data_IF_963162108238
#
_entry.id   IF_963162108238
#
_cell.length_a   1.000
_cell.length_b   1.000
_cell.length_c   1.000
_cell.angle_alpha   90.00
_cell.angle_beta   90.00
_cell.angle_gamma   90.00
#
_symmetry.space_group_name_H-M   'P 1'
#
loop_
_entity.id
_entity.type
_entity.pdbx_description
1 polymer ?
#
# COMPACT_ATOMS: atom_id res chain seq x y z
N UNK A 1 -35.87 12.12 -20.13
CA UNK A 1 -34.83 11.25 -19.16
C UNK A 1 -34.42 10.48 -20.06
N UNK A 2 -32.70 9.80 -20.29
CA UNK A 2 -32.07 9.42 -21.36
C UNK A 2 -32.95 7.64 -21.59
N UNK A 3 -32.83 7.43 -22.87
CA UNK A 3 -33.25 5.95 -22.51
C UNK A 3 -32.23 5.38 -22.14
N UNK A 4 -32.97 4.04 -21.72
CA UNK A 4 -31.50 2.67 -20.94
C UNK A 4 -30.73 1.82 -21.98
N UNK A 5 -30.01 1.66 -21.49
CA UNK A 5 -28.78 1.42 -22.40
C UNK A 5 -29.34 0.00 -22.60
N UNK A 6 -28.87 -0.06 -24.53
CA UNK A 6 -29.21 -1.61 -24.60
C UNK A 6 -27.97 -2.45 -24.02
N UNK A 7 -27.88 -3.50 -23.65
CA UNK A 7 -26.71 -4.31 -22.47
C UNK A 7 -26.77 -5.42 -23.68
N UNK A 8 -25.43 -6.27 -23.98
CA UNK A 8 -25.35 -7.03 -24.39
C UNK A 8 -25.77 -8.70 -23.48
N UNK A 9 -26.44 -9.52 -24.11
CA UNK A 9 -27.21 -11.10 -23.71
C UNK A 9 -26.04 -11.37 -23.04
N UNK A 10 -25.61 -11.67 -21.76
CA UNK A 10 -24.88 -12.74 -21.50
C UNK A 10 -24.68 -13.90 -21.85
N UNK A 11 -23.71 -14.63 -21.89
CA UNK A 11 -23.47 -16.21 -22.19
C UNK A 11 -22.53 -17.05 -21.15
N UNK A 12 -23.55 -17.32 -19.82
CA UNK A 12 -22.68 -18.08 -19.03
C UNK A 12 -22.28 -19.22 -19.55
N UNK A 13 -22.32 -20.24 -20.69
CA UNK A 13 -21.72 -20.99 -20.96
C UNK A 13 -20.37 -21.00 -21.65
N UNK A 14 -19.85 -19.78 -21.91
CA UNK A 14 -18.38 -19.46 -22.19
C UNK A 14 -18.19 -19.27 -20.64
N UNK A 15 -18.38 -19.28 -19.75
CA UNK A 15 -17.88 -18.80 -18.36
C UNK A 15 -17.18 -20.12 -17.72
N UNK A 16 -16.06 -19.85 -17.76
CA UNK A 16 -14.80 -21.11 -17.39
C UNK A 16 -15.58 -22.13 -15.94
N UNK A 17 -15.73 -23.37 -15.73
CA UNK A 17 -16.35 -23.95 -14.89
C UNK A 17 -15.70 -23.59 -13.67
N UNK A 18 -14.26 -23.19 -13.15
CA UNK A 18 -13.80 -23.08 -12.44
C UNK A 18 -14.21 -21.78 -11.08
N UNK A 19 -14.90 -20.91 -12.65
CA UNK A 19 -15.30 -19.87 -11.82
C UNK A 19 -16.59 -19.53 -10.86
N UNK A 20 -17.23 -21.17 -10.63
CA UNK A 20 -18.42 -21.70 -10.12
C UNK A 20 -18.10 -21.23 -8.35
N UNK A 21 -17.09 -21.30 -8.39
CA UNK A 21 -16.82 -21.46 -6.82
C UNK A 21 -16.78 -19.83 -6.04
N UNK A 22 -16.74 -18.63 -7.15
CA UNK A 22 -17.05 -17.67 -6.78
C UNK A 22 -18.02 -17.02 -6.28
N UNK A 23 -18.30 -15.79 -5.94
CA UNK A 23 -19.15 -15.04 -5.09
C UNK A 23 -19.91 -14.28 -6.55
N UNK A 24 -21.29 -14.45 -6.65
CA UNK A 24 -21.94 -14.14 -7.95
C UNK A 24 -23.31 -13.24 -7.48
N UNK A 25 -23.44 -12.16 -8.18
CA UNK A 25 -24.94 -11.17 -8.13
C UNK A 25 -25.33 -10.94 -9.32
N UNK A 26 -26.83 -11.28 -9.52
CA UNK A 26 -27.42 -10.33 -10.55
C UNK A 26 -27.25 -8.69 -10.34
N UNK A 27 -27.92 -7.82 -11.59
CA UNK A 27 -28.02 -6.54 -11.59
C UNK A 27 -29.49 -5.93 -12.30
N UNK A 28 -29.74 -4.88 -12.02
CA UNK A 28 -30.52 -4.32 -12.91
C UNK A 28 -29.89 -2.79 -13.21
N UNK A 29 -29.93 -2.40 -14.81
CA UNK A 29 -29.67 -0.55 -14.70
C UNK A 29 -30.38 -0.20 -13.98
N UNK A 30 -30.36 0.92 -13.42
CA UNK A 30 -30.87 1.73 -12.47
C UNK A 30 -30.11 3.45 -12.76
N UNK A 31 -30.51 4.76 -12.86
CA UNK A 31 -30.18 5.91 -12.74
C UNK A 31 -29.78 6.41 -11.38
N UNK A 32 -28.41 6.89 -11.34
CA UNK A 32 -28.66 7.12 -9.54
C UNK A 32 -29.05 8.81 -9.75
N UNK A 33 -28.70 9.59 -8.50
CA UNK A 33 -28.98 10.58 -8.29
C UNK A 33 -28.90 11.92 -9.68
N UNK A 34 -27.83 11.67 -10.21
CA UNK A 34 -27.37 12.49 -11.37
C UNK A 34 -27.88 12.01 -12.59
N UNK A 35 -28.68 10.96 -12.50
CA UNK A 35 -29.05 10.62 -14.17
C UNK A 35 -28.21 9.57 -14.77
N UNK A 36 -26.59 9.41 -14.28
CA UNK A 36 -26.29 8.22 -14.47
C UNK A 36 -26.75 6.75 -14.39
N UNK A 37 -26.42 5.64 -15.76
CA UNK A 37 -27.13 4.96 -15.66
C UNK A 37 -26.05 3.84 -14.34
N UNK A 38 -26.32 3.43 -13.44
CA UNK A 38 -25.21 2.10 -13.04
C UNK A 38 -26.16 0.55 -12.65
N UNK A 39 -24.80 0.07 -12.43
CA UNK A 39 -25.55 -1.50 -12.61
C UNK A 39 -24.87 -2.12 -10.98
N UNK A 40 -26.02 -1.66 -10.14
CA UNK A 40 -25.82 -2.26 -8.53
C UNK A 40 -25.55 -3.89 -8.56
N UNK A 41 -24.75 -4.52 -7.64
CA UNK A 41 -25.31 -5.81 -7.71
C UNK A 41 -26.64 -5.89 -6.64
N UNK A 42 -27.60 -7.21 -6.74
CA UNK A 42 -28.63 -7.40 -6.55
C UNK A 42 -28.63 -8.87 -6.11
N UNK A 43 -29.51 -9.40 -5.20
CA UNK A 43 -30.06 -10.65 -5.27
C UNK A 43 -30.45 -11.44 -6.03
N UNK A 44 -31.00 -12.74 -6.16
CA UNK A 44 -32.11 -13.20 -7.08
C UNK A 44 -33.50 -12.44 -6.73
N UNK A 45 -33.84 -12.18 -5.73
CA UNK A 45 -35.41 -10.96 -5.30
C UNK A 45 -35.03 -9.47 -5.94
N UNK A 46 -34.06 -9.35 -6.31
CA UNK A 46 -33.89 -8.16 -7.12
C UNK A 46 -33.44 -6.40 -5.67
N UNK A 47 -32.72 -7.61 -4.39
CA UNK A 47 -32.60 -6.36 -3.49
C UNK A 47 -30.87 -6.11 -3.56
N UNK A 48 -30.98 -5.22 -3.91
CA UNK A 48 -29.36 -4.41 -3.60
C UNK A 48 -28.69 -5.10 -2.32
N UNK A 49 -27.32 -5.68 -2.72
CA UNK A 49 -26.38 -6.23 -1.68
C UNK A 49 -25.15 -5.49 -1.83
N UNK A 50 -24.61 -5.49 -0.36
CA UNK A 50 -23.04 -4.59 -0.59
C UNK A 50 -21.92 -5.90 -0.66
N UNK A 51 -21.14 -5.13 -1.71
CA UNK A 51 -19.77 -5.34 -1.74
C UNK A 51 -18.87 -5.85 -0.37
N UNK A 52 -18.87 -5.21 0.73
CA UNK A 52 -18.48 -5.34 1.85
C UNK A 52 -19.37 -6.71 3.03
N UNK A 53 -20.38 -7.70 2.43
CA UNK A 53 -21.25 -8.67 3.05
C UNK A 53 -21.04 -10.09 2.08
N UNK A 54 -20.19 -10.57 1.99
CA UNK A 54 -20.18 -11.62 1.28
C UNK A 54 -20.91 -12.74 1.22
N UNK A 55 -21.56 -13.06 2.31
CA UNK A 55 -23.02 -13.69 2.58
C UNK A 55 -24.32 -13.47 2.09
N UNK A 56 -24.44 -11.96 1.66
CA UNK A 56 -25.19 -11.62 0.50
C UNK A 56 -25.01 -12.21 -0.59
N UNK A 57 -24.13 -13.17 -1.46
CA UNK A 57 -23.62 -13.03 -2.36
C UNK A 57 -24.26 -14.94 -2.85
N UNK A 58 -24.56 -14.97 -4.28
CA UNK A 58 -25.00 -16.12 -4.54
C UNK A 58 -24.03 -17.06 -5.28
N UNK A 59 -24.41 -18.36 -5.52
CA UNK A 59 -23.48 -19.08 -5.83
C UNK A 59 -24.19 -19.20 -7.69
N UNK A 60 -22.88 -19.75 -8.53
CA UNK A 60 -23.07 -19.37 -9.84
C UNK A 60 -24.33 -20.28 -10.48
N UNK A 61 -24.53 -20.98 -10.27
CA UNK A 61 -25.94 -21.31 -10.39
C UNK A 61 -27.10 -20.93 -10.15
N UNK A 62 -27.35 -20.59 -8.94
CA UNK A 62 -28.43 -19.55 -8.49
C UNK A 62 -28.38 -18.30 -9.17
N UNK A 63 -27.57 -17.75 -9.47
CA UNK A 63 -27.00 -15.94 -10.06
C UNK A 63 -27.64 -16.73 -11.73
N UNK A 64 -26.97 -17.60 -12.21
CA UNK A 64 -27.37 -18.57 -13.68
C UNK A 64 -28.99 -18.18 -13.82
N UNK A 65 -29.70 -19.41 -12.71
CA UNK A 65 -31.13 -19.05 -12.54
C UNK A 65 -31.99 -18.02 -12.37
N UNK A 66 -31.48 -17.15 -12.74
CA UNK A 66 -32.14 -15.60 -11.94
C UNK A 66 -31.87 -14.73 -13.12
N UNK A 67 -30.96 -15.12 -14.06
CA UNK A 67 -31.15 -14.13 -14.60
C UNK A 67 -31.72 -13.65 -15.75
N UNK A 68 -32.39 -14.59 -15.90
CA UNK A 68 -33.96 -14.10 -17.32
C UNK A 68 -34.37 -13.19 -16.09
N UNK A 69 -34.57 -12.32 -15.47
CA UNK A 69 -35.37 -11.10 -15.05
C UNK A 69 -34.17 -10.54 -14.68
N UNK A 70 -33.27 -9.96 -15.21
CA UNK A 70 -32.24 -9.35 -14.48
C UNK A 70 -31.19 -8.49 -16.38
N UNK A 71 -30.64 -7.70 -16.40
CA UNK A 71 -29.65 -7.44 -17.32
C UNK A 71 -28.83 -7.59 -17.15
N UNK A 72 -28.29 -8.71 -16.40
CA UNK A 72 -27.29 -9.48 -16.16
C UNK A 72 -26.49 -9.55 -14.87
N UNK A 73 -25.45 -10.41 -14.80
CA UNK A 73 -24.53 -10.75 -13.56
C UNK A 73 -23.48 -10.59 -13.46
N UNK A 74 -22.86 -10.60 -12.30
CA UNK A 74 -21.46 -10.39 -12.01
C UNK A 74 -20.89 -11.32 -10.74
N UNK A 75 -19.61 -11.00 -10.62
CA UNK A 75 -18.75 -11.62 -9.69
C UNK A 75 -18.21 -9.88 -8.55
N UNK A 76 -18.01 -10.60 -6.63
CA UNK A 76 -17.45 -10.15 -6.26
C UNK A 76 -16.09 -10.29 -6.28
N UNK A 77 -14.98 -9.31 -6.39
CA UNK A 77 -13.72 -9.37 -6.12
C UNK A 77 -13.66 -9.09 -4.92
N UNK A 78 -13.13 -9.84 -4.00
CA UNK A 78 -12.61 -9.93 -2.93
C UNK A 78 -11.07 -9.63 -2.60
N UNK A 79 -11.07 -8.68 -1.73
CA UNK A 79 -9.77 -8.38 -1.09
C UNK A 79 -8.62 -9.44 -1.09
N UNK A 80 -9.07 -10.56 -0.22
CA UNK A 80 -8.44 -11.70 0.15
C UNK A 80 -8.15 -12.77 -0.59
N UNK A 81 -8.78 -12.79 -2.01
CA UNK A 81 -8.47 -13.53 -3.16
C UNK A 81 -7.49 -13.00 -3.96
N UNK A 82 -7.09 -13.77 -4.73
CA UNK A 82 -6.17 -13.29 -5.59
C UNK A 82 -6.59 -13.06 -7.24
N UNK A 83 -8.27 -12.93 -7.37
CA UNK A 83 -8.48 -12.82 -8.42
C UNK A 83 -8.68 -11.14 -8.15
N UNK A 84 -8.62 -11.10 -9.88
CA UNK A 84 -8.66 -9.22 -10.58
C UNK A 84 -9.29 -9.05 -11.43
N UNK A 85 -9.97 -7.70 -11.65
CA UNK A 85 -10.85 -7.46 -12.36
C UNK A 85 -10.14 -6.33 -13.31
N UNK A 86 -9.65 -5.97 -14.57
CA UNK A 86 -9.55 -5.13 -15.13
C UNK A 86 -10.79 -4.28 -16.19
N UNK A 87 -11.13 -3.31 -15.85
CA UNK A 87 -11.99 -2.66 -16.79
C UNK A 87 -11.74 -1.73 -17.99
N UNK A 88 -11.85 -1.65 -18.98
CA UNK A 88 -11.06 -1.22 -19.96
C UNK A 88 -12.53 -0.24 -20.63
N UNK A 89 -12.14 1.27 -20.53
CA UNK A 89 -13.56 2.27 -20.81
C UNK A 89 -13.18 2.69 -22.00
N UNK A 90 -13.65 2.72 -23.09
CA UNK A 90 -14.18 2.77 -24.42
C UNK A 90 -12.91 2.53 -25.45
N UNK A 91 -12.85 1.84 -25.59
CA UNK A 91 -11.32 0.79 -26.03
C UNK A 91 -10.61 1.50 -27.51
N UNK A 92 -11.67 1.74 -28.39
CA UNK A 92 -11.61 2.70 -29.31
C UNK A 92 -10.80 4.01 -29.59
N UNK A 93 -11.21 5.08 -27.91
CA UNK A 93 -10.53 6.13 -27.62
C UNK A 93 -9.00 5.64 -26.65
N UNK A 94 -9.62 4.65 -25.86
CA UNK A 94 -8.03 4.12 -24.94
C UNK A 94 -6.67 4.04 -25.82
N UNK A 95 -6.86 3.28 -26.68
CA UNK A 95 -5.92 2.18 -27.76
C UNK A 95 -4.98 3.74 -28.12
N UNK A 96 -5.39 4.20 -28.48
CA UNK A 96 -5.27 5.60 -29.42
C UNK A 96 -3.95 6.88 -28.70
N UNK A 97 -4.92 6.67 -27.65
CA UNK A 97 -4.56 7.88 -26.66
C UNK A 97 -3.49 7.21 -26.02
N UNK A 98 -3.54 5.65 -25.45
CA UNK A 98 -2.28 4.80 -24.62
C UNK A 98 -2.21 3.86 -25.49
N UNK A 99 -0.98 3.62 -26.42
CA UNK A 99 -0.51 2.87 -26.81
C UNK A 99 0.11 1.35 -26.14
N UNK A 100 0.63 1.84 -25.18
CA UNK A 100 1.00 0.89 -23.95
C UNK A 100 -0.15 0.40 -23.73
N UNK A 101 -1.24 0.64 -23.25
CA UNK A 101 -2.09 -0.06 -22.95
C UNK A 101 -2.69 -1.42 -24.23
N UNK A 102 -2.47 -0.96 -25.61
CA UNK A 102 -2.91 -1.73 -26.55
C UNK A 102 -1.56 -2.98 -26.37
N UNK A 103 -0.35 -2.79 -26.73
CA UNK A 103 0.66 -3.74 -26.53
C UNK A 103 0.51 -4.70 -25.03
N UNK A 104 0.25 -4.50 -24.03
CA UNK A 104 -0.64 -5.20 -22.88
C UNK A 104 -1.44 -6.04 -23.16
N UNK A 105 -2.26 -5.35 -23.70
CA UNK A 105 -3.43 -6.11 -24.13
C UNK A 105 -3.22 -6.83 -25.67
N UNK A 106 -1.97 -6.52 -26.45
CA UNK A 106 -1.73 -7.77 -27.52
C UNK A 106 -0.95 -8.74 -26.84
N UNK A 107 -0.32 -8.78 -25.92
CA UNK A 107 0.67 -10.01 -25.02
C UNK A 107 -0.17 -10.54 -24.37
N UNK A 108 -1.70 -10.66 -23.77
CA UNK A 108 -2.47 -10.65 -23.05
C UNK A 108 -3.58 -11.90 -23.73
N UNK A 109 -4.12 -11.35 -25.10
CA UNK A 109 -4.20 -12.31 -25.52
C UNK A 109 -3.40 -13.18 -26.42
N UNK A 110 -2.37 -12.86 -26.61
CA UNK A 110 -1.38 -14.38 -27.28
C UNK A 110 -1.11 -15.26 -25.88
N UNK A 111 -1.06 -14.63 -24.47
CA UNK A 111 -0.37 -15.67 -23.41
C UNK A 111 -2.22 -16.35 -23.28
N UNK A 112 -3.07 -15.81 -24.06
CA UNK A 112 -4.37 -16.68 -23.77
C UNK A 112 -5.49 -16.09 -22.42
N UNK A 113 -4.90 -15.08 -21.81
CA UNK A 113 -5.69 -14.66 -20.47
C UNK A 113 -6.97 -14.26 -21.06
N UNK A 114 -7.79 -14.81 -19.92
CA UNK A 114 -9.29 -14.47 -20.39
C UNK A 114 -9.68 -12.67 -20.48
N UNK A 115 -10.55 -12.37 -21.62
CA UNK A 115 -11.02 -11.80 -21.84
C UNK A 115 -12.41 -11.34 -22.66
N UNK A 116 -13.52 -10.66 -22.06
CA UNK A 116 -14.78 -10.25 -22.08
C UNK A 116 -15.08 -8.81 -22.76
N UNK A 117 -16.32 -8.72 -24.04
CA UNK A 117 -16.60 -7.52 -23.93
C UNK A 117 -17.58 -7.14 -22.88
N UNK A 118 -17.60 -5.47 -22.54
CA UNK A 118 -18.17 -5.10 -21.26
C UNK A 118 -19.61 -5.37 -21.98
N UNK A 119 -20.84 -5.09 -21.05
CA UNK A 119 -22.21 -5.23 -21.22
C UNK A 119 -22.47 -3.88 -22.12
N UNK A 120 -21.93 -2.84 -21.91
CA UNK A 120 -22.00 -2.09 -23.32
C UNK A 120 -21.52 -2.41 -24.91
N UNK A 121 -21.32 -3.42 -24.68
CA UNK A 121 -20.14 -4.17 -25.87
C UNK A 121 -18.72 -2.81 -26.66
N UNK A 122 -18.86 -2.21 -25.92
CA UNK A 122 -18.08 -0.94 -26.39
C UNK A 122 -16.46 -1.08 -24.95
N UNK A 123 -16.36 -1.83 -24.30
CA UNK A 123 -15.33 -1.81 -23.67
C UNK A 123 -14.69 -3.43 -23.60
N UNK A 124 -13.97 -3.41 -22.87
CA UNK A 124 -13.39 -4.59 -22.56
C UNK A 124 -12.97 -5.04 -20.91
N UNK A 125 -13.00 -5.88 -21.01
CA UNK A 125 -12.66 -6.75 -19.44
C UNK A 125 -11.77 -8.09 -19.33
N UNK A 126 -10.71 -8.47 -18.56
CA UNK A 126 -10.12 -8.90 -18.02
C UNK A 126 -10.11 -9.45 -16.60
N UNK A 127 -9.94 -11.03 -16.57
CA UNK A 127 -10.01 -11.18 -15.30
C UNK A 127 -8.45 -12.29 -15.44
N UNK A 128 -7.88 -12.42 -13.81
CA UNK A 128 -6.00 -12.47 -13.79
C UNK A 128 -6.35 -13.29 -12.58
N UNK A 129 -5.02 -13.75 -12.10
CA UNK A 129 -4.67 -14.22 -10.73
C UNK A 129 -3.56 -13.31 -10.36
N UNK A 130 -3.71 -12.43 -9.30
CA UNK A 130 -2.03 -11.40 -9.26
C UNK A 130 -2.95 -10.85 -7.71
N UNK A 131 -1.78 -10.88 -7.12
CA UNK A 131 -2.00 -10.06 -5.52
C UNK A 131 -2.10 -9.14 -5.05
N UNK A 132 -2.78 -8.16 -5.04
CA UNK A 132 -3.18 -7.28 -4.43
C UNK A 132 -2.47 -6.60 -3.32
N UNK A 133 -1.42 -5.26 -3.40
CA UNK A 133 -0.43 -5.23 -2.95
C UNK A 133 -0.65 -3.85 -2.77
N UNK A 134 -1.94 -3.01 -3.26
CA UNK A 134 -2.08 -2.05 -2.95
C UNK A 134 -3.41 -1.80 -1.71
N UNK A 135 -3.42 -0.08 -1.28
CA UNK A 135 -4.42 -0.11 0.35
C UNK A 135 -5.76 0.39 -0.39
N UNK A 136 -6.00 0.74 -1.86
CA UNK A 136 -7.13 1.45 -2.19
C UNK A 136 -7.97 -0.31 -2.77
N UNK A 137 -9.30 0.20 -2.78
CA UNK A 137 -10.09 -0.97 -3.08
C UNK A 137 -10.16 -1.42 -4.75
N UNK A 138 -9.90 -0.13 -5.70
CA UNK A 138 -9.69 0.14 -7.41
C UNK A 138 -8.62 0.90 -7.34
N UNK A 139 -7.92 1.20 -8.62
CA UNK A 139 -6.77 2.24 -9.16
C UNK A 139 -7.76 2.66 -10.47
N UNK A 140 -7.46 3.52 -11.04
CA UNK A 140 -7.85 3.73 -12.22
C UNK A 140 -6.73 4.68 -13.05
N UNK A 141 -6.30 4.22 -13.88
CA UNK A 141 -5.22 4.72 -15.08
C UNK A 141 -5.86 5.22 -16.57
N UNK A 142 -6.07 6.58 -16.47
CA UNK A 142 -6.50 7.63 -17.25
C UNK A 142 -5.82 7.64 -18.58
N UNK A 143 -6.16 7.49 -19.19
CA UNK A 143 -5.86 8.53 -20.48
C UNK A 143 -5.02 9.66 -20.21
N UNK A 144 -4.14 10.25 -20.79
CA UNK A 144 -4.33 11.31 -21.36
C UNK A 144 -4.66 12.77 -21.53
N UNK A 145 -5.16 13.79 -21.80
CA UNK A 145 -6.01 14.73 -23.15
C UNK A 145 -6.81 15.83 -22.26
N UNK A 146 -7.40 16.19 -23.00
CA UNK A 146 -8.77 17.13 -22.90
C UNK A 146 -9.83 16.64 -23.15
N UNK A 147 -10.15 16.03 -22.32
CA UNK A 147 -11.76 14.79 -22.47
C UNK A 147 -12.92 16.03 -22.55
N UNK A 148 -13.76 16.02 -23.37
CA UNK A 148 -15.33 16.90 -23.00
C UNK A 148 -15.96 16.35 -21.61
N UNK A 149 -16.51 17.66 -21.34
CA UNK A 149 -17.02 17.78 -20.17
C UNK A 149 -18.25 17.26 -20.02
N UNK A 150 -18.28 15.75 -19.31
CA UNK A 150 -19.67 15.20 -19.23
C UNK A 150 -19.48 13.77 -20.27
N UNK A 151 -18.33 13.62 -21.06
CA UNK A 151 -17.99 12.69 -21.60
C UNK A 151 -17.30 11.23 -20.45
N UNK A 152 -17.06 9.87 -20.68
CA UNK A 152 -16.24 9.42 -19.28
C UNK A 152 -14.86 9.32 -20.33
N UNK A 153 -14.40 9.65 -19.24
CA UNK A 153 -12.25 9.65 -19.59
C UNK A 153 -12.08 8.70 -19.90
N UNK A 154 -11.69 8.26 -21.05
CA UNK A 154 -11.20 6.78 -21.78
C UNK A 154 -9.93 6.53 -20.46
N UNK A 155 -10.16 4.70 -20.00
CA UNK A 155 -9.19 4.69 -19.14
C UNK A 155 -8.93 3.00 -18.70
N UNK A 156 -8.64 2.63 -17.64
CA UNK A 156 -8.20 1.21 -16.82
C UNK A 156 -8.74 1.42 -15.43
N UNK A 157 -9.71 0.79 -14.83
CA UNK A 157 -9.82 0.69 -13.91
C UNK A 157 -9.63 -0.64 -13.37
N UNK A 158 -8.69 -0.94 -12.56
CA UNK A 158 -8.44 -2.31 -11.72
C UNK A 158 -9.09 -2.24 -10.62
N UNK A 159 -9.25 -3.22 -10.53
CA UNK A 159 -10.30 -3.82 -9.40
C UNK A 159 -9.21 -4.79 -8.30
N UNK A 160 -8.87 -4.60 -7.18
CA UNK A 160 -8.45 -5.24 -5.63
C UNK A 160 -9.92 -6.02 -5.12
N UNK A 161 -10.84 -5.02 -4.98
CA UNK A 161 -11.87 -5.51 -4.41
C UNK A 161 -13.48 -5.05 -4.83
N UNK A 162 -14.66 -5.49 -5.06
CA UNK A 162 -15.81 -5.06 -5.73
C UNK A 162 -16.21 -5.72 -6.52
N UNK A 163 -17.74 -5.11 -6.89
CA UNK A 163 -18.20 -5.80 -7.68
C UNK A 163 -18.21 -5.33 -9.42
N UNK A 164 -17.71 -6.66 -10.04
CA UNK A 164 -17.79 -6.42 -11.91
C UNK A 164 -18.15 -7.57 -12.24
N UNK A 165 -19.25 -6.73 -13.45
CA UNK A 165 -20.18 -7.42 -14.05
C UNK A 165 -19.87 -8.58 -15.13
N UNK A 166 -20.04 -9.46 -15.28
CA UNK A 166 -19.74 -10.44 -16.52
C UNK A 166 -20.29 -10.92 -17.59
N UNK A 167 -19.79 -10.55 -19.21
CA UNK A 167 -21.15 -10.88 -19.91
C UNK A 167 -20.63 -12.80 -20.50
N UNK A 168 -19.39 -13.10 -20.48
CA UNK A 168 -19.11 -14.17 -21.07
C UNK A 168 -19.10 -14.23 -23.00
N UNK A 169 -19.23 -13.18 -22.80
CA UNK A 169 -19.05 -12.91 -24.54
C UNK A 169 -17.78 -12.42 -25.01
N UNK A 170 -16.37 -13.47 -25.34
CA UNK A 170 -15.37 -13.58 -25.50
C UNK A 170 -14.80 -12.50 -26.74
N UNK A 171 -14.15 -11.90 -26.05
CA UNK A 171 -13.33 -10.69 -26.96
C UNK A 171 -12.11 -11.48 -27.82
N UNK A 172 -11.66 -12.64 -27.51
CA UNK A 172 -10.96 -13.32 -28.24
C UNK A 172 -10.91 -14.73 -27.69
N UNK A 173 -10.80 -15.57 -28.75
CA UNK A 173 -10.57 -17.19 -28.24
C UNK A 173 -10.08 -17.72 -27.82
N UNK A 174 -10.57 -18.81 -26.09
CA UNK A 174 -9.09 -19.47 -25.83
C UNK A 174 -9.47 -18.93 -24.76
N UNK A 175 -9.23 -17.89 -24.00
CA UNK A 175 -8.67 -17.12 -22.91
C UNK A 175 -9.37 -17.70 -21.88
N UNK A 176 -8.26 -18.29 -20.51
CA UNK A 176 -8.69 -18.72 -19.58
C UNK A 176 -7.85 -17.80 -18.45
N UNK A 177 -8.12 -17.79 -17.26
CA UNK A 177 -7.72 -17.24 -16.09
C UNK A 177 -6.55 -17.98 -15.91
N UNK A 178 -5.60 -16.78 -15.60
CA UNK A 178 -4.00 -17.27 -15.52
C UNK A 178 -3.62 -16.29 -14.78
N UNK A 179 -2.23 -16.14 -13.75
CA UNK A 179 -1.46 -15.90 -13.24
C UNK A 179 -0.76 -14.52 -14.20
N UNK A 180 -1.61 -13.37 -13.39
CA UNK A 180 -1.02 -12.08 -14.59
C UNK A 180 -0.62 -10.78 -13.91
N UNK A 181 0.51 -11.02 -12.88
CA UNK A 181 1.28 -9.69 -12.32
C UNK A 181 1.56 -9.14 -13.02
N UNK A 182 2.31 -9.01 -14.19
CA UNK A 182 2.82 -8.38 -14.78
C UNK A 182 1.96 -7.36 -15.99
N UNK A 183 0.65 -7.62 -15.49
CA UNK A 183 -0.15 -7.18 -16.55
C UNK A 183 -0.59 -6.19 -15.61
N UNK A 184 -1.11 -6.46 -14.64
CA UNK A 184 -1.53 -5.49 -13.36
C UNK A 184 -0.28 -4.48 -13.07
N UNK A 185 1.02 -4.45 -13.00
CA UNK A 185 2.23 -3.77 -12.89
C UNK A 185 2.25 -3.11 -13.53
N UNK A 186 2.55 -3.70 -15.02
CA UNK A 186 2.55 -2.98 -16.29
C UNK A 186 1.02 -1.64 -15.96
N UNK A 187 0.03 -1.88 -16.03
CA UNK A 187 -1.43 -1.29 -16.36
C UNK A 187 -1.04 0.03 -15.49
N UNK A 188 -0.59 -0.28 -13.77
CA UNK A 188 -0.17 0.46 -12.78
C UNK A 188 0.92 1.77 -12.74
N UNK A 189 1.73 0.78 -13.57
CA UNK A 189 3.28 1.37 -14.22
C UNK A 189 2.36 2.72 -15.15
N UNK A 190 1.64 2.82 -15.81
CA UNK A 190 0.67 3.80 -16.50
C UNK A 190 0.40 4.89 -15.85
N UNK A 191 -0.59 4.85 -14.52
CA UNK A 191 -0.61 5.80 -13.93
C UNK A 191 -0.16 6.88 -13.78
N UNK A 192 1.29 6.84 -13.54
CA UNK A 192 2.33 7.59 -13.25
C UNK A 192 2.74 7.54 -14.55
N UNK A 193 2.83 8.75 -15.57
CA UNK A 193 2.94 8.73 -16.73
C UNK A 193 4.64 9.10 -16.37
N UNK A 194 5.39 8.45 -16.70
CA UNK A 194 7.00 9.07 -16.98
C UNK A 194 6.89 10.58 -16.94
N UNK A 195 7.58 11.29 -15.89
CA UNK A 195 7.71 12.34 -15.28
C UNK A 195 8.78 12.87 -17.08
N UNK A 196 8.40 13.83 -18.18
CA UNK A 196 9.55 13.49 -18.45
C UNK A 196 10.64 14.33 -17.54
N UNK A 197 12.06 13.16 -17.90
CA UNK A 197 12.82 13.41 -17.11
C UNK A 197 13.73 14.76 -17.89
N UNK A 198 13.55 15.91 -17.46
CA UNK A 198 14.19 17.12 -17.41
C UNK A 198 15.72 15.96 -17.54
N UNK A 199 15.77 16.50 -19.00
CA UNK A 199 17.36 16.63 -19.00
C UNK A 199 18.04 17.50 -17.85
N UNK A 200 18.56 16.77 -16.96
CA UNK A 200 19.09 17.18 -15.60
C UNK A 200 20.82 17.97 -17.09
N UNK A 201 20.80 18.91 -16.94
CA UNK A 201 21.77 19.40 -17.53
C UNK A 201 23.14 18.63 -16.55
N UNK A 202 23.70 17.80 -17.53
CA UNK A 202 24.81 17.01 -16.79
C UNK A 202 25.87 17.94 -16.35
N UNK A 203 25.07 18.35 -14.88
CA UNK A 203 26.56 19.91 -14.37
C UNK A 203 27.55 18.71 -13.67
N UNK A 204 28.29 18.33 -14.26
CA UNK A 204 29.18 17.67 -14.23
C UNK A 204 29.62 17.89 -12.70
N UNK A 205 29.20 16.83 -11.67
CA UNK A 205 29.66 16.58 -10.12
C UNK A 205 31.72 15.26 -10.27
N UNK A 206 31.94 16.22 -10.39
CA UNK A 206 33.42 14.65 -10.41
C UNK A 206 32.81 13.71 -9.90
N UNK A 207 32.86 12.35 -10.51
CA UNK A 207 32.31 10.86 -10.15
C UNK A 207 33.34 10.56 -8.67
N UNK A 208 32.49 10.49 -7.66
CA UNK A 208 33.34 10.28 -6.39
C UNK A 208 33.82 8.94 -6.78
N UNK A 209 35.28 8.95 -5.97
CA UNK A 209 35.61 7.46 -5.77
C UNK A 209 34.94 6.62 -5.30
N UNK A 210 33.87 5.49 -5.47
CA UNK A 210 33.00 4.80 -5.60
C UNK A 210 33.81 3.93 -4.59
N UNK A 211 35.07 3.53 -4.21
CA UNK A 211 35.45 2.68 -3.58
C UNK A 211 34.92 3.67 -1.97
N UNK A 212 35.66 4.81 -2.07
CA UNK A 212 36.15 5.67 -0.36
C UNK A 212 34.11 6.12 -0.52
N UNK A 213 32.91 6.52 -0.89
CA UNK A 213 32.12 6.32 -1.06
C UNK A 213 31.53 5.33 -0.44
N UNK A 214 31.50 3.74 -1.05
CA UNK A 214 31.00 2.48 -0.11
C UNK A 214 32.01 2.07 0.98
N UNK A 215 33.01 2.87 1.36
CA UNK A 215 33.19 2.84 3.00
C UNK A 215 32.51 3.54 3.49
N UNK A 216 32.38 4.93 3.46
CA UNK A 216 31.93 5.86 4.27
C UNK A 216 30.43 5.33 4.34
N UNK A 217 29.44 4.96 3.36
CA UNK A 217 28.46 4.91 3.13
C UNK A 217 28.41 3.49 3.93
N UNK A 218 29.16 2.04 4.02
CA UNK A 218 29.32 1.29 4.79
C UNK A 218 29.03 1.50 6.12
N UNK A 219 30.30 2.28 6.60
CA UNK A 219 30.23 3.07 8.12
C UNK A 219 29.24 3.44 8.33
N UNK A 220 28.14 4.47 7.53
CA UNK A 220 27.43 5.12 8.02
C UNK A 220 25.76 4.50 8.45
N UNK A 221 26.07 3.21 7.64
CA UNK A 221 24.54 2.63 7.97
C UNK A 221 25.02 1.66 8.57
N UNK A 222 25.94 0.95 9.14
CA UNK A 222 26.36 -0.03 10.14
C UNK A 222 26.22 0.65 11.23
N UNK A 223 26.77 1.85 11.55
CA UNK A 223 26.38 3.17 12.87
C UNK A 223 24.83 3.00 13.16
N UNK A 224 24.34 3.28 11.83
CA UNK A 224 22.82 3.46 12.17
C UNK A 224 21.70 2.10 12.55
N UNK A 225 21.95 1.35 11.74
CA UNK A 225 21.23 -0.05 11.26
C UNK A 225 22.49 -0.94 12.05
N UNK A 226 22.63 -1.05 13.13
CA UNK A 226 23.90 -2.58 13.75
C UNK A 226 23.53 -3.99 13.24
N UNK A 227 22.38 -3.40 13.90
CA UNK A 227 21.60 -5.09 14.25
C UNK A 227 21.42 -5.42 12.17
N UNK A 228 20.46 -4.30 11.93
CA UNK A 228 20.33 -5.28 10.34
C UNK A 228 21.37 -5.23 9.03
N UNK A 229 22.70 -5.16 9.70
CA UNK A 229 23.47 -4.66 9.32
C UNK A 229 24.29 -6.38 9.58
N UNK A 230 24.48 -6.03 10.18
CA UNK A 230 25.09 -7.21 10.58
C UNK A 230 24.48 -9.00 10.39
N UNK A 231 23.04 -8.60 9.85
CA UNK A 231 22.32 -9.78 9.07
C UNK A 231 21.36 -10.31 10.36
N UNK A 232 21.12 -10.04 11.28
CA UNK A 232 20.11 -9.84 12.24
C UNK A 232 19.02 -9.27 12.12
N UNK A 233 18.06 -9.54 11.17
CA UNK A 233 16.57 -9.01 10.85
C UNK A 233 15.53 -9.88 12.12
N UNK A 234 15.83 -10.90 12.87
CA UNK A 234 15.19 -11.70 13.77
C UNK A 234 15.35 -11.41 14.98
N UNK A 235 17.04 -10.89 14.97
CA UNK A 235 17.01 -10.79 16.61
C UNK A 235 16.84 -9.30 16.79
N UNK A 236 15.69 -9.34 18.28
CA UNK A 236 16.13 -8.45 19.39
C UNK A 236 16.64 -8.76 20.24
N UNK A 237 17.64 -8.54 20.41
CA UNK A 237 18.16 -8.66 21.86
C UNK A 237 19.49 -7.56 22.43
N UNK A 238 19.23 -6.65 22.87
CA UNK A 238 20.30 -6.07 23.65
C UNK A 238 20.72 -4.82 22.45
N UNK A 239 21.90 -3.59 22.39
CA UNK A 239 21.89 -2.52 23.76
C UNK A 239 21.48 -1.48 23.87
N UNK A 240 20.47 -0.99 22.73
CA UNK A 240 19.80 0.14 22.96
C UNK A 240 18.58 0.02 22.45
N UNK A 241 17.87 0.24 23.95
CA UNK A 241 16.32 0.87 24.01
C UNK A 241 15.16 0.08 23.15
N UNK A 242 14.59 -0.65 23.31
CA UNK A 242 13.29 -0.82 23.23
C UNK A 242 12.57 -0.64 21.49
N UNK A 243 11.91 -1.92 21.06
CA UNK A 243 10.68 -2.23 20.62
C UNK A 243 10.45 -2.24 19.36
N UNK A 244 11.48 -2.69 18.16
CA UNK A 244 10.51 -3.26 17.09
C UNK A 244 10.48 -4.85 17.06
N UNK A 245 9.86 -5.34 17.13
CA UNK A 245 10.07 -7.13 16.65
C UNK A 245 10.93 -7.20 15.29
N UNK A 246 11.96 -8.36 15.24
CA UNK A 246 12.22 -8.34 13.81
C UNK A 246 11.41 -8.35 12.57
N UNK A 247 11.95 -8.02 11.31
CA UNK A 247 11.50 -7.84 10.25
C UNK A 247 10.53 -9.48 9.99
N UNK A 248 9.23 -8.84 9.90
CA UNK A 248 8.40 -10.37 9.87
C UNK A 248 8.45 -11.07 8.64
N UNK A 249 9.54 -10.57 7.20
CA UNK A 249 10.24 -11.35 6.59
C UNK A 249 11.52 -11.09 6.24
N UNK A 250 12.75 -11.91 5.29
CA UNK A 250 13.55 -11.29 4.97
C UNK A 250 13.94 -10.89 4.12
N UNK A 251 12.48 -10.20 3.08
CA UNK A 251 12.50 -9.63 2.13
C UNK A 251 12.18 -8.37 2.71
N UNK A 252 11.47 -7.87 3.53
CA UNK A 252 11.26 -6.69 4.19
C UNK A 252 12.55 -6.13 4.82
N UNK A 253 13.17 -7.11 5.79
CA UNK A 253 14.70 -6.58 6.17
C UNK A 253 15.55 -6.46 5.33
N UNK A 254 15.60 -6.65 3.70
CA UNK A 254 16.24 -6.24 2.92
C UNK A 254 16.06 -5.07 1.99
N UNK A 255 14.76 -4.64 1.62
CA UNK A 255 14.18 -3.59 1.67
C UNK A 255 14.58 -2.43 1.81
N UNK A 256 14.52 -2.78 3.82
CA UNK A 256 14.65 -1.89 4.90
C UNK A 256 16.22 -1.39 4.56
N UNK A 257 16.75 -2.23 4.71
CA UNK A 257 18.55 -1.74 4.23
C UNK A 257 18.75 -1.13 3.04
N UNK A 258 18.36 -1.76 2.57
CA UNK A 258 18.43 -0.98 0.80
C UNK A 258 18.25 0.63 0.55
N UNK A 259 17.03 0.57 1.33
CA UNK A 259 16.70 2.41 1.78
C UNK A 259 17.33 2.85 2.56
N UNK A 260 17.99 2.37 3.62
CA UNK A 260 18.72 2.99 4.01
C UNK A 260 19.88 3.20 3.74
N UNK A 261 20.67 2.15 3.15
CA UNK A 261 22.24 2.79 2.05
C UNK A 261 21.75 3.58 1.03
N UNK A 262 20.33 3.31 0.32
CA UNK A 262 19.92 4.61 -0.77
C UNK A 262 19.92 5.72 -0.05
N UNK A 263 19.42 5.80 1.00
CA UNK A 263 19.37 7.57 1.82
C UNK A 263 21.03 8.07 2.25
N UNK A 264 21.78 7.07 2.30
CA UNK A 264 23.14 7.31 2.90
C UNK A 264 23.89 7.46 1.77
N UNK A 265 23.85 6.71 0.68
CA UNK A 265 24.73 7.55 -0.59
C UNK A 265 24.56 8.86 -1.21
N UNK A 266 22.83 9.22 -1.23
CA UNK A 266 22.76 10.44 -1.47
C UNK A 266 23.58 11.59 -0.29
N UNK A 267 23.18 11.22 0.63
CA UNK A 267 23.65 12.22 1.66
C UNK A 267 25.27 12.12 2.02
N UNK A 268 25.82 11.09 1.39
CA UNK A 268 27.41 10.84 1.04
C UNK A 268 28.13 11.68 -0.26
N UNK A 269 27.18 12.18 -0.87
CA UNK A 269 27.53 12.79 -2.57
C UNK A 269 27.54 11.97 -3.13
N UNK A 270 26.70 10.44 -3.53
CA UNK A 270 27.18 9.56 -4.63
C UNK A 270 25.71 10.15 -5.73
N UNK A 271 26.21 10.69 -6.88
CA UNK A 271 25.61 10.65 -8.07
C UNK A 271 24.64 9.81 -8.10
N UNK A 272 23.74 10.15 -8.72
CA UNK A 272 22.46 9.33 -9.28
C UNK A 272 23.22 7.92 -10.53
N UNK A 273 24.00 8.49 -11.08
CA UNK A 273 25.15 7.59 -12.10
C UNK A 273 25.37 6.37 -11.62
N UNK A 274 26.10 6.58 -10.07
CA UNK A 274 26.68 5.74 -9.31
C UNK A 274 25.68 4.87 -8.25
N UNK A 275 24.53 5.11 -8.02
CA UNK A 275 24.19 5.05 -6.65
C UNK A 275 23.69 3.71 -7.01
N UNK A 276 23.09 2.86 -7.84
CA UNK A 276 22.55 1.83 -8.09
C UNK A 276 23.84 0.49 -7.62
N UNK A 277 25.03 0.94 -7.94
CA UNK A 277 26.47 0.26 -7.83
C UNK A 277 26.79 0.07 -6.78
N UNK A 278 27.00 1.52 -6.22
CA UNK A 278 27.50 1.97 -4.78
C UNK A 278 26.56 1.40 -3.90
N UNK A 279 25.17 1.20 -3.89
CA UNK A 279 24.22 0.47 -2.83
C UNK A 279 23.70 -1.31 -2.92
N UNK A 280 24.53 -1.81 -4.06
CA UNK A 280 24.87 -3.04 -4.23
C UNK A 280 25.80 -3.68 -3.38
N UNK A 281 27.47 -2.94 -4.24
CA UNK A 281 28.48 -2.97 -3.24
C UNK A 281 27.82 -2.49 -1.73
N UNK A 282 27.25 -1.76 -1.20
CA UNK A 282 27.71 -1.40 -0.01
C UNK A 282 26.32 -2.78 0.63
N UNK A 283 25.36 -2.88 0.43
CA UNK A 283 24.87 -4.05 0.50
C UNK A 283 25.45 -5.61 0.70
N UNK A 284 26.52 -6.09 -0.66
CA UNK A 284 27.15 -7.20 -0.55
C UNK A 284 28.28 -7.25 0.77
N UNK A 285 28.53 -6.58 2.01
CA UNK A 285 29.18 -6.17 2.68
C UNK A 285 28.56 -6.27 3.93
N UNK A 286 26.90 -6.27 3.87
CA UNK A 286 26.07 -6.62 5.27
C UNK A 286 25.90 -8.01 5.30
N UNK A 287 25.45 -8.86 6.75
CA UNK A 287 25.39 -9.74 6.61
C UNK A 287 23.92 -10.62 6.56
N UNK A 288 23.21 -9.50 5.76
CA UNK A 288 21.73 -10.05 4.87
C UNK A 288 22.40 -10.19 3.36
N UNK A 289 23.41 -10.18 2.90
CA UNK A 289 23.69 -10.20 1.79
C UNK A 289 23.91 -12.32 1.55
N UNK A 290 24.13 -13.04 2.64
CA UNK A 290 24.87 -13.76 2.70
C UNK A 290 23.04 -15.16 2.25
N UNK A 291 22.32 -14.39 2.22
CA UNK A 291 21.35 -15.25 1.57
C UNK A 291 21.00 -15.55 0.38
N UNK A 292 21.13 -16.50 0.14
CA UNK A 292 21.01 -17.69 -1.08
C UNK A 292 19.80 -16.93 -1.98
N UNK A 293 18.62 -16.19 -1.95
CA UNK A 293 17.97 -15.45 -2.44
C UNK A 293 18.68 -14.09 -3.02
N UNK A 294 19.69 -13.44 -2.01
CA UNK A 294 20.16 -12.01 -2.44
C UNK A 294 21.28 -12.62 -3.55
N UNK A 295 21.85 -13.80 -3.38
CA UNK A 295 23.34 -14.49 -4.38
C UNK A 295 23.21 -15.18 -5.34
N UNK A 296 21.67 -15.40 -5.60
CA UNK A 296 21.61 -16.23 -6.99
C UNK A 296 20.60 -15.63 -7.48
N UNK A 297 19.88 -14.34 -7.43
CA UNK A 297 18.79 -13.76 -7.71
C UNK A 297 19.56 -12.36 -7.98
N UNK A 298 19.99 -12.06 -9.10
CA UNK A 298 20.30 -10.86 -9.59
C UNK A 298 19.14 -9.70 -10.07
N UNK A 299 18.20 -10.24 -10.81
CA UNK A 299 16.70 -9.86 -10.96
C UNK A 299 15.71 -9.06 -9.33
N UNK A 300 16.31 -10.20 -8.34
CA UNK A 300 16.03 -9.12 -7.25
C UNK A 300 16.41 -8.49 -6.24
N UNK A 301 17.94 -8.33 -6.18
CA UNK A 301 18.71 -7.53 -6.10
C UNK A 301 18.78 -6.67 -6.57
N UNK A 302 18.69 -6.36 -8.51
CA UNK A 302 18.61 -5.08 -8.72
C UNK A 302 17.24 -4.35 -8.22
N UNK A 303 15.99 -5.02 -8.60
CA UNK A 303 15.03 -4.83 -7.91
C UNK A 303 14.71 -4.20 -6.92
N UNK A 304 15.06 -4.64 -5.64
CA UNK A 304 15.32 -4.28 -3.84
C UNK A 304 15.78 -3.10 -4.22
N UNK A 305 17.23 -2.99 -4.83
CA UNK A 305 17.66 -1.68 -4.55
C UNK A 305 17.29 -0.57 -5.40
N UNK A 306 16.57 -0.60 -6.56
CA UNK A 306 16.34 -0.15 -7.55
C UNK A 306 15.16 0.83 -6.76
N UNK A 307 13.82 -0.17 -6.35
CA UNK A 307 12.87 0.50 -5.75
C UNK A 307 13.10 1.22 -4.52
N UNK A 308 14.44 1.18 -3.74
CA UNK A 308 14.84 1.86 -2.14
C UNK A 308 15.32 3.13 -3.24
N UNK A 309 15.99 3.25 -4.11
CA UNK A 309 16.87 4.31 -4.60
C UNK A 309 14.96 5.30 -5.34
N UNK A 310 14.41 4.80 -5.97
CA UNK A 310 12.91 5.55 -6.08
C UNK A 310 12.08 5.55 -4.95
N UNK A 311 11.90 5.32 -3.67
CA UNK A 311 11.39 5.51 -2.74
C UNK A 311 12.33 6.55 -2.17
N UNK A 312 13.51 6.19 -1.88
CA UNK A 312 14.19 7.81 -1.60
C UNK A 312 14.25 8.88 -2.40
N UNK A 313 14.08 8.68 -3.77
CA UNK A 313 14.12 9.87 -4.64
C UNK A 313 12.31 10.78 -4.47
N UNK A 314 11.21 9.44 -3.98
CA UNK A 314 10.07 10.09 -3.75
C UNK A 314 9.94 10.59 -2.74
N UNK A 315 10.62 10.57 -1.72
CA UNK A 315 10.84 11.67 -0.63
C UNK A 315 11.57 12.58 -0.71
N UNK A 316 12.35 12.63 -1.71
CA UNK A 316 13.39 14.12 -1.84
C UNK A 316 12.68 14.89 -3.09
N UNK A 317 11.67 14.49 -4.00
CA UNK A 317 11.06 15.29 -4.83
C UNK A 317 9.45 15.14 -4.66
N UNK A 318 8.83 14.66 -4.01
CA UNK A 318 7.68 14.71 -3.08
C UNK A 318 6.98 15.35 -2.02
N UNK A 319 7.39 16.95 -3.04
CA UNK A 319 6.45 18.41 -2.29
C UNK A 319 4.82 18.33 -2.32
N UNK A 320 4.14 18.43 -1.44
CA UNK A 320 3.15 18.71 -1.05
C UNK A 320 1.63 17.84 -0.79
N UNK A 321 1.75 16.98 -0.59
CA UNK A 321 1.39 16.58 1.07
C UNK A 321 2.39 16.44 1.83
N UNK A 322 2.26 16.26 3.33
CA UNK A 322 3.13 16.30 4.49
C UNK A 322 2.68 14.79 5.35
N UNK A 323 3.44 13.41 4.38
CA UNK A 323 3.64 12.25 5.34
C UNK A 323 4.23 12.99 6.46
N UNK A 324 5.29 13.62 6.45
CA UNK A 324 6.26 14.23 7.58
C UNK A 324 4.87 14.99 8.36
N UNK A 325 4.07 15.56 8.43
CA UNK A 325 3.01 16.37 9.44
C UNK A 325 2.64 15.60 10.33
N UNK A 326 1.71 14.44 9.74
CA UNK A 326 0.99 12.69 10.40
C UNK A 326 2.15 12.27 10.89
N UNK A 327 3.20 12.08 10.31
CA UNK A 327 4.57 11.19 11.32
C UNK A 327 5.03 11.96 12.38
N UNK A 328 5.37 13.31 12.16
CA UNK A 328 6.00 14.18 13.06
C UNK A 328 4.60 14.50 14.31
N UNK A 329 3.81 14.14 14.00
CA UNK A 329 2.50 14.18 15.39
C UNK A 329 2.70 12.93 15.97
N UNK A 330 3.09 11.50 14.72
CA UNK A 330 2.71 10.30 15.33
C UNK A 330 4.02 9.85 16.21
N UNK A 331 5.29 11.13 15.95
CA UNK A 331 6.32 10.48 17.02
C UNK A 331 6.09 11.02 18.49
N UNK A 332 5.36 11.95 18.73
CA UNK A 332 5.85 11.99 20.09
C UNK A 332 3.87 12.61 20.19
N UNK A 333 3.27 11.97 20.22
CA UNK A 333 1.58 12.15 20.06
C UNK A 333 0.92 10.68 20.35
N UNK A 334 -0.24 9.97 20.50
CA UNK A 334 -1.42 9.50 20.50
C UNK A 334 -2.22 9.68 21.21
N UNK A 335 -3.60 8.66 20.86
CA UNK A 335 -4.94 8.81 21.70
C UNK A 335 -5.42 7.75 22.16
N UNK A 336 -6.05 8.04 23.25
CA UNK A 336 -5.81 6.40 24.11
C UNK A 336 -7.01 6.98 25.33
N UNK A 337 -8.14 6.10 25.34
CA UNK A 337 -9.13 6.42 26.58
C UNK A 337 -8.09 6.34 27.96
N UNK A 338 -8.33 7.00 28.65
CA UNK A 338 -7.86 6.82 30.54
C UNK A 338 -9.04 7.73 31.07
N UNK A 339 -9.10 6.60 32.27
CA UNK A 339 -10.04 7.29 33.23
C UNK A 339 -11.73 7.72 32.44
N UNK A 340 -12.08 6.71 31.65
CA UNK A 340 -13.09 6.98 31.61
C UNK A 340 -13.54 7.88 30.14
N UNK A 341 -12.13 8.75 29.96
CA UNK A 341 -12.52 10.14 28.60
C UNK A 341 -11.29 9.53 27.49
N UNK A 342 -11.53 9.77 26.44
CA UNK A 342 -10.62 10.06 25.17
C UNK A 342 -9.41 11.22 25.36
N UNK A 343 -8.69 10.55 25.30
CA UNK A 343 -7.39 11.99 25.87
C UNK A 343 -6.61 11.87 24.13
N UNK A 344 -5.65 13.09 23.82
CA UNK A 344 -4.49 12.95 23.10
C UNK A 344 -3.35 13.06 23.86
N UNK A 345 -2.67 11.98 23.77
CA UNK A 345 -1.46 12.44 24.97
C UNK A 345 0.19 12.27 23.91
N UNK A 346 1.00 12.97 24.52
CA UNK A 346 2.19 13.86 24.36
C UNK A 346 3.29 13.00 25.20
N UNK A 347 4.43 12.14 24.66
CA UNK A 347 5.59 12.01 24.96
C UNK A 347 6.33 12.96 25.24
N UNK A 348 6.82 13.33 26.42
CA UNK A 348 7.83 14.03 26.76
C UNK A 348 8.61 13.73 27.73
N UNK A 349 10.00 14.50 28.16
CA UNK A 349 10.63 14.47 29.20
C UNK A 349 10.24 15.17 30.10
N UNK A 350 10.43 15.35 31.29
CA UNK A 350 10.46 16.07 32.64
C UNK A 350 11.42 17.20 32.74
N UNK A 351 11.31 18.15 32.69
CA UNK A 351 12.89 19.42 32.10
C UNK A 351 13.58 19.55 33.25
N UNK A 352 13.30 18.72 34.92
CA UNK A 352 14.13 18.57 35.69
C UNK A 352 14.73 17.56 35.96
N UNK A 353 14.02 16.39 35.54
CA UNK A 353 14.73 14.96 36.01
C UNK A 353 14.80 14.30 34.72
N UNK A 354 14.49 14.69 33.70
CA UNK A 354 14.68 13.98 32.11
C UNK A 354 13.85 12.60 32.19
N UNK A 355 12.93 12.49 33.16
CA UNK A 355 12.35 11.20 32.98
C UNK A 355 11.10 11.23 32.03
N UNK A 356 10.79 10.40 31.14
CA UNK A 356 9.71 10.21 30.59
C UNK A 356 8.79 10.49 31.33
N UNK A 357 7.51 11.24 30.65
CA UNK A 357 6.41 11.75 31.41
C UNK A 357 5.29 12.33 30.05
N UNK A 358 4.09 11.59 30.09
CA UNK A 358 3.03 12.05 29.74
C UNK A 358 2.24 13.00 29.95
N UNK A 359 2.01 14.31 29.03
CA UNK A 359 0.99 15.40 28.75
C UNK A 359 -0.20 14.64 28.42
N UNK A 360 -1.39 15.28 28.80
CA UNK A 360 -2.68 14.76 28.26
C UNK A 360 -3.32 16.23 27.97
N UNK A 361 -4.02 16.30 26.90
CA UNK A 361 -4.68 17.18 26.28
C UNK A 361 -5.99 16.63 25.72
N UNK A 362 -7.18 17.42 25.79
CA UNK A 362 -8.43 17.33 25.43
C UNK A 362 -8.27 17.59 24.06
N UNK A 363 -9.50 17.02 23.47
CA UNK A 363 -9.45 17.40 22.00
C UNK A 363 -9.34 18.60 21.55
N UNK A 364 -9.99 19.56 22.34
CA UNK A 364 -9.50 21.00 22.12
C UNK A 364 -8.57 21.65 22.18
N UNK A 365 -8.22 21.25 23.68
CA UNK A 365 -6.35 22.12 23.97
C UNK A 365 -5.19 21.45 22.74
N UNK A 366 -5.47 20.47 22.04
CA UNK A 366 -4.86 19.49 21.24
C UNK A 366 -4.81 21.04 20.23
N UNK A 367 -6.37 20.64 19.53
CA UNK A 367 -6.51 22.07 18.31
C UNK A 367 -5.97 23.18 18.56
N UNK A 368 -5.84 23.60 19.91
CA UNK A 368 -5.31 24.72 20.23
C UNK A 368 -4.19 24.81 20.29
N UNK A 369 -3.35 24.58 20.83
CA UNK A 369 -1.52 23.86 20.40
C UNK A 369 -0.91 24.27 19.09
N UNK A 370 -1.95 23.23 18.24
CA UNK A 370 -1.55 23.29 17.05
C UNK A 370 -2.66 24.18 16.12
N UNK A 371 -2.75 25.21 16.48
CA UNK A 371 -4.36 25.85 15.91
C UNK A 371 -3.26 26.80 14.55
N UNK A 372 -2.20 26.99 15.00
CA UNK A 372 -1.27 27.35 13.98
C UNK A 372 -0.60 26.41 12.63
N UNK A 373 -0.79 25.20 12.75
CA UNK A 373 -0.24 24.44 11.76
C UNK A 373 -1.36 23.56 10.64
N UNK A 374 -1.28 24.19 9.41
CA UNK A 374 -1.86 23.69 8.53
C UNK A 374 -1.17 22.28 7.66
N UNK A 375 -2.17 21.80 6.78
CA UNK A 375 -1.65 20.79 6.05
C UNK A 375 -2.34 21.14 4.64
N UNK A 376 -1.44 20.86 3.56
CA UNK A 376 -2.13 20.70 2.21
C UNK A 376 -2.76 19.44 1.66
N UNK A 377 -3.83 19.52 1.22
CA UNK A 377 -4.50 17.65 1.32
C UNK A 377 -4.94 18.07 -0.15
N UNK A 378 -4.44 18.05 -1.51
CA UNK A 378 -4.63 18.23 -2.76
C UNK A 378 -4.12 19.21 -2.76
N UNK A 379 -5.23 20.48 -3.82
CA UNK A 379 -5.59 22.04 -3.52
C UNK A 379 -5.96 22.93 -2.28
N UNK A 380 -6.01 22.02 -1.25
CA UNK A 380 -6.84 22.38 0.01
C UNK A 380 -6.11 22.96 1.10
N UNK A 381 -5.79 23.82 1.92
CA UNK A 381 -5.21 24.03 2.97
C UNK A 381 -6.25 23.86 4.08
N UNK A 382 -5.69 22.84 4.96
CA UNK A 382 -6.76 22.39 6.46
C UNK A 382 -5.96 22.80 6.99
N UNK A 383 -6.51 22.75 9.09
CA UNK A 383 -5.71 22.90 10.11
C UNK A 383 -5.01 21.22 10.33
N UNK A 384 -3.89 21.22 10.56
CA UNK A 384 -3.50 20.11 10.87
C UNK A 384 -4.08 19.22 12.16
N UNK A 385 -4.24 19.76 12.98
CA UNK A 385 -5.39 18.85 14.51
C UNK A 385 -6.10 18.42 14.08
N UNK A 386 -7.12 19.08 13.63
CA UNK A 386 -8.67 18.37 12.84
C UNK A 386 -7.79 17.27 11.83
N UNK A 387 -7.27 17.43 10.99
CA UNK A 387 -7.04 16.14 9.80
C UNK A 387 -6.45 14.75 10.71
N UNK A 388 -5.48 15.27 11.56
CA UNK A 388 -4.75 13.91 12.13
C UNK A 388 -5.80 13.52 13.07
N UNK A 389 -6.39 14.28 14.12
CA UNK A 389 -7.59 13.54 14.49
C UNK A 389 -8.43 12.83 14.10
N UNK A 390 -8.68 12.77 12.64
CA UNK A 390 -9.55 11.91 12.06
C UNK A 390 -8.69 11.07 11.17
N UNK A 391 -7.59 11.13 10.67
CA UNK A 391 -6.41 10.34 10.57
C UNK A 391 -6.88 8.75 10.73
N UNK A 392 -6.64 7.93 10.33
CA UNK A 392 -6.93 6.45 10.57
C UNK A 392 -5.22 6.16 10.65
N UNK A 393 -4.06 7.32 9.81
CA UNK A 393 -2.35 6.76 10.39
C UNK A 393 -2.18 7.24 11.76
N UNK A 394 -3.33 8.45 13.01
CA UNK A 394 -3.00 8.54 13.78
C UNK A 394 -2.31 7.36 14.87
N UNK A 395 -1.67 7.39 15.37
CA UNK A 395 -0.98 6.42 16.55
C UNK A 395 -2.28 6.24 17.30
N UNK A 396 -2.98 5.39 18.03
CA UNK A 396 -3.75 5.41 18.57
C UNK A 396 -3.71 3.75 19.28
N UNK A 397 -4.49 3.67 20.68
CA UNK A 397 -4.52 2.54 21.48
C UNK A 397 -5.23 2.47 22.03
N UNK A 398 -6.82 1.96 21.47
CA UNK A 398 -8.03 2.05 21.78
C UNK A 398 -8.55 1.43 23.12
N UNK A 399 -7.56 0.14 23.97
CA UNK A 399 -7.52 -0.49 24.82
C UNK A 399 -7.42 0.22 26.34
N UNK A 400 -6.65 1.36 25.74
CA UNK A 400 -6.02 2.39 26.70
C UNK A 400 -4.36 2.47 26.97
N UNK A 401 -4.35 3.31 28.30
CA UNK A 401 -2.75 3.06 28.85
C UNK A 401 -2.58 2.32 29.89
N UNK A 402 -1.43 1.65 29.83
CA UNK A 402 -1.03 0.20 30.90
C UNK A 402 -0.09 0.29 31.06
N UNK A 403 0.55 -0.03 32.30
CA UNK A 403 1.94 -0.60 32.72
C UNK A 403 2.22 -1.95 32.58
N UNK A 404 2.73 -2.57 31.75
CA UNK A 404 2.54 -3.64 31.84
C UNK A 404 4.23 -3.89 31.49
N UNK A 405 5.15 -4.41 32.36
CA UNK A 405 6.18 -5.11 32.80
C UNK A 405 6.81 -6.35 32.21
N UNK A 406 5.79 -7.04 31.44
CA UNK A 406 6.30 -8.50 30.63
C UNK A 406 5.94 -8.81 28.96
N UNK A 407 6.76 -9.52 28.73
CA UNK A 407 6.60 -8.96 26.82
C UNK A 407 5.64 -9.15 25.63
N UNK A 408 4.54 -9.01 26.72
CA UNK A 408 2.92 -9.65 26.27
C UNK A 408 2.07 -8.36 26.16
N UNK A 409 2.54 -7.06 25.83
CA UNK A 409 1.52 -6.09 25.78
C UNK A 409 1.06 -5.63 24.41
N UNK A 410 -0.58 -6.17 24.13
CA UNK A 410 -1.49 -6.12 23.07
C UNK A 410 -0.98 -4.34 22.56
N UNK A 411 -0.76 -4.68 20.92
CA UNK A 411 -0.34 -3.77 20.24
C UNK A 411 -1.79 -2.54 20.52
N UNK A 412 -3.17 -2.61 21.00
CA UNK A 412 -4.08 -2.18 21.31
C UNK A 412 -3.95 -0.69 22.34
N UNK A 413 -2.94 -1.51 23.57
CA UNK A 413 -2.36 -0.45 24.72
C UNK A 413 -1.47 0.04 24.30
N UNK A 414 -0.88 1.17 24.71
CA UNK A 414 0.13 1.94 25.02
C UNK A 414 0.63 1.53 26.35
N UNK A 415 1.78 1.01 26.15
CA UNK A 415 3.12 0.46 27.26
C UNK A 415 3.51 1.64 28.23
N UNK A 416 3.39 1.97 29.60
CA UNK A 416 4.40 2.73 30.44
C UNK A 416 5.59 2.01 31.09
N UNK A 417 5.41 0.90 30.65
CA UNK A 417 6.82 -0.02 31.09
C UNK A 417 8.03 0.20 30.33
N UNK A 418 8.87 0.74 30.33
CA UNK A 418 10.56 1.20 29.34
C UNK A 418 11.71 0.42 29.84
N UNK A 419 11.23 -0.44 30.47
CA UNK A 419 12.44 -1.73 31.38
C UNK A 419 12.91 -1.09 32.37
N UNK A 420 13.97 -1.57 32.94
CA UNK A 420 14.59 -1.19 34.13
C UNK A 420 15.48 0.20 34.05
N UNK A 421 15.24 1.40 34.61
CA UNK A 421 16.28 2.16 35.08
C UNK A 421 17.61 1.71 34.80
N UNK A 422 18.29 0.74 35.02
CA UNK A 422 19.45 0.48 35.29
C UNK A 422 19.28 -1.13 34.56
N UNK A 423 20.62 -1.61 34.07
CA UNK A 423 21.00 -2.50 33.21
C UNK A 423 20.97 -3.49 34.32
N UNK A 424 20.95 -4.53 35.03
CA UNK A 424 21.07 -5.78 35.50
C UNK A 424 22.14 -6.60 34.97
N UNK A 425 23.63 -6.43 36.09
CA UNK A 425 24.72 -6.83 35.97
C UNK A 425 24.49 -8.45 36.55
N UNK A 426 24.76 -9.63 35.83
CA UNK A 426 25.23 -10.89 36.53
C UNK A 426 26.09 -10.92 37.36
N UNK A 427 25.91 -11.15 38.82
CA UNK A 427 26.24 -11.42 39.97
C UNK A 427 25.81 -11.81 40.84
N UNK A 428 26.97 -12.07 42.47
CA UNK A 428 26.08 -12.87 43.18
C UNK A 428 24.98 -11.74 44.17
N UNK A 429 23.95 -12.43 43.91
CA UNK A 429 22.56 -11.58 44.16
C UNK A 429 22.65 -11.43 46.16
N UNK A 430 23.02 -12.37 47.10
CA UNK A 430 23.24 -12.60 48.45
C UNK A 430 23.86 -11.42 48.94
N UNK A 431 24.38 -10.06 48.83
CA UNK A 431 24.44 -8.90 49.33
C UNK A 431 23.19 -8.50 49.42
N UNK A 432 21.92 -8.51 48.62
CA UNK A 432 20.87 -7.56 48.54
C UNK A 432 19.94 -8.20 49.22
N UNK A 433 19.69 -9.57 49.60
CA UNK A 433 18.94 -10.11 50.45
C UNK A 433 19.08 -10.11 51.77
N UNK A 434 20.68 -9.98 52.43
CA UNK A 434 20.91 -9.31 53.42
C UNK A 434 20.93 -8.11 54.09
N UNK A 435 20.48 -7.07 53.42
CA UNK A 435 20.60 -5.44 53.30
C UNK A 435 19.15 -5.10 53.20
N UNK A 436 18.14 -5.92 52.85
CA UNK A 436 16.88 -5.55 53.30
C UNK A 436 15.93 -5.98 53.58
N UNK A 437 16.44 -7.41 54.36
CA UNK A 437 15.35 -7.60 55.78
C UNK A 437 15.65 -7.41 57.17
N UNK A 438 16.98 -6.93 57.40
CA UNK A 438 17.29 -6.37 58.90
C UNK A 438 16.54 -4.59 58.16
#
# INVERSE_FOLDING_TARGET
MSSKPDYLEVRPENIPPEWQAWLWAVWNATQDKDGRWTKPPCNAQGYKISTNKPEGWMRFDEAKNALAGFDGFGVLIQRESDLRAIDLDAIDKLIPAMPEVGRLLARARKEGIYGEKSPSGTGLRLFVRAPWLLQQKKTNVRAPGDWPKGEKTPGVELFGQGFVTVTGVPAWKGGTIQEAQWLLDGLLALEQPERPTLARQDDGEPPVDLAEAVERVSAAVERRQPQLWAGDWQGGSGDLGEGVGGYPGQSEADHALACEIARQAREAGVPDSQLMEASEETFNRSGLAEREKWQDRADYRERTIRNAIEATEQDAQGGSASPNAIERLNRDHFIAPEGGKVRVFREMKDPETGKPTLARYSAEDFKLLHQHESIEVGEKSQPLAPYWLRSPKARRYPDGVAFIPKDNTPATIYNLWRGFGVEPVEGDTKPLSTTLLD
#
